data_IF_905799822970
#
_entry.id   IF_905799822970
#
_cell.length_a   1.000
_cell.length_b   1.000
_cell.length_c   1.000
_cell.angle_alpha   90.00
_cell.angle_beta   90.00
_cell.angle_gamma   90.00
#
_symmetry.space_group_name_H-M   'P 1'
#
loop_
_entity.id
_entity.type
_entity.pdbx_description
1 polymer ?
#
# COMPACT_ATOMS: atom_id res chain seq x y z
N UNK A 1 1.12 -0.92 21.97
CA UNK A 1 2.26 -1.81 21.93
C UNK A 1 2.37 -0.44 20.13
N UNK A 2 3.51 -0.73 19.36
CA UNK A 2 3.35 -0.56 18.14
C UNK A 2 2.64 -1.42 17.25
N UNK A 3 1.66 -1.15 15.67
CA UNK A 3 1.13 -2.00 14.95
C UNK A 3 2.32 -2.98 14.89
N UNK A 4 1.62 -3.98 14.33
CA UNK A 4 2.67 -5.35 14.00
C UNK A 4 1.95 -5.47 12.51
N UNK A 5 2.49 -5.41 11.40
CA UNK A 5 2.79 -5.01 9.59
C UNK A 5 2.68 -6.41 9.30
N UNK A 6 2.44 -7.42 8.48
CA UNK A 6 2.37 -8.52 7.72
C UNK A 6 2.94 -8.18 6.26
N UNK A 7 3.73 -9.49 5.55
CA UNK A 7 4.14 -8.79 4.15
C UNK A 7 3.25 -8.87 3.06
N UNK A 8 2.97 -8.20 2.23
CA UNK A 8 2.39 -8.26 1.14
C UNK A 8 2.86 -8.69 -0.06
N UNK A 9 2.36 -9.33 -0.58
CA UNK A 9 2.83 -9.74 -2.08
C UNK A 9 0.97 -9.78 -3.08
N UNK A 10 1.52 -8.84 -4.89
CA UNK A 10 0.48 -9.09 -5.48
C UNK A 10 1.38 -9.18 -6.83
N UNK A 11 0.57 -9.71 -7.88
CA UNK A 11 0.73 -9.90 -9.39
C UNK A 11 -0.31 -9.53 -10.39
N UNK A 12 -0.21 -9.56 -11.62
CA UNK A 12 -1.04 -9.25 -12.49
C UNK A 12 -0.23 -9.69 -13.74
N UNK A 13 -0.80 -9.87 -15.12
CA UNK A 13 -0.26 -10.04 -16.44
C UNK A 13 0.46 -8.44 -16.52
N UNK A 14 1.38 -8.53 -17.55
CA UNK A 14 2.13 -7.28 -18.47
C UNK A 14 0.64 -6.44 -18.74
N UNK A 15 1.00 -5.26 -18.96
CA UNK A 15 -0.32 -4.42 -19.48
C UNK A 15 -1.31 -3.85 -18.81
N UNK A 16 -1.54 -4.76 -17.59
CA UNK A 16 -2.96 -4.92 -16.45
C UNK A 16 -2.15 -4.63 -15.48
N UNK A 17 -3.79 -3.87 -15.34
CA UNK A 17 -3.09 -2.92 -13.71
C UNK A 17 -3.93 -3.69 -12.65
N UNK A 18 -2.88 -3.86 -11.79
CA UNK A 18 -3.13 -4.74 -9.90
C UNK A 18 -4.10 -3.34 -9.73
N UNK A 19 -5.29 -3.69 -9.46
CA UNK A 19 -6.35 -3.15 -8.88
C UNK A 19 -6.36 -4.15 -7.55
N UNK A 20 -5.82 -3.61 -5.79
CA UNK A 20 -6.57 -4.26 -4.82
C UNK A 20 -7.59 -2.83 -4.20
N UNK A 21 -8.50 -4.16 -3.28
CA UNK A 21 -9.61 -3.10 -2.44
C UNK A 21 -9.21 -3.49 -1.55
N UNK A 22 -9.66 -2.30 -0.62
CA UNK A 22 -9.51 -2.12 0.49
C UNK A 22 -9.08 -3.09 1.68
N UNK A 23 -10.33 -4.52 1.47
CA UNK A 23 -10.50 -5.14 2.10
C UNK A 23 -10.02 -6.64 1.93
N UNK A 24 -8.86 -6.66 0.78
CA UNK A 24 -7.61 -7.46 0.58
C UNK A 24 -6.60 -6.70 0.37
N UNK A 25 -6.00 -5.20 1.03
CA UNK A 25 -5.51 -4.45 0.74
C UNK A 25 -4.27 -4.43 1.69
N UNK A 26 -3.67 -3.51 1.85
CA UNK A 26 -1.94 -3.81 2.42
C UNK A 26 -2.49 -3.79 3.69
N UNK A 27 -3.65 -3.47 4.18
CA UNK A 27 -3.93 -3.46 6.26
C UNK A 27 -4.55 -4.68 6.35
N UNK A 28 -5.12 -5.34 5.19
CA UNK A 28 -6.02 -6.18 5.56
C UNK A 28 -5.78 -7.66 6.38
N UNK A 29 -3.99 -8.07 6.46
CA UNK A 29 -3.48 -9.20 7.38
C UNK A 29 -2.51 -8.16 8.74
N UNK A 30 -2.66 -7.10 8.73
CA UNK A 30 -2.24 -5.96 9.69
C UNK A 30 -3.14 -5.88 11.06
N UNK A 31 -2.41 -5.75 12.19
CA UNK A 31 -2.58 -5.53 13.42
C UNK A 31 -2.26 -4.56 14.22
N UNK A 32 -3.12 -3.74 15.09
CA UNK A 32 -2.95 -3.11 16.28
C UNK A 32 -3.33 -3.55 17.42
N UNK A 33 -2.50 -3.83 18.53
CA UNK A 33 -2.04 -4.44 19.80
C UNK A 33 -3.17 -3.58 20.91
N UNK A 34 -3.42 -2.14 20.70
CA UNK A 34 -4.21 -1.05 21.48
C UNK A 34 -5.43 -1.15 20.71
N UNK A 35 -6.12 -1.53 19.46
CA UNK A 35 -7.33 -1.67 18.86
C UNK A 35 -7.68 -0.47 18.06
N UNK A 36 -6.63 0.56 17.70
CA UNK A 36 -6.68 1.82 17.14
C UNK A 36 -6.96 1.63 16.00
N UNK A 37 -7.68 2.30 15.01
CA UNK A 37 -7.65 2.10 13.49
C UNK A 37 -6.16 1.86 12.69
N UNK A 38 -6.18 1.28 11.89
CA UNK A 38 -4.63 1.52 11.01
C UNK A 38 -5.20 2.15 9.90
N UNK A 39 -4.27 3.01 9.14
CA UNK A 39 -4.20 3.95 8.22
C UNK A 39 -2.51 3.78 7.49
N UNK A 40 -2.55 3.78 5.75
CA UNK A 40 -1.27 3.95 5.40
C UNK A 40 -0.88 5.78 5.34
N UNK A 41 -0.08 6.06 6.05
CA UNK A 41 0.49 7.79 5.91
C UNK A 41 1.18 8.12 4.85
N UNK A 42 2.47 7.08 4.46
CA UNK A 42 2.62 6.85 3.09
C UNK A 42 3.69 6.11 2.67
N UNK A 43 4.24 5.76 1.57
CA UNK A 43 4.84 5.09 1.19
C UNK A 43 6.16 5.44 0.65
N UNK A 44 6.88 4.63 -0.07
CA UNK A 44 8.18 4.86 -0.47
C UNK A 44 8.50 4.16 -1.69
N UNK A 45 8.66 4.57 -2.52
CA UNK A 45 9.37 3.95 -3.76
C UNK A 45 11.17 4.38 -4.33
N UNK A 46 12.43 3.43 -4.71
CA UNK A 46 13.38 3.78 -4.61
C UNK A 46 13.84 4.80 -3.81
N UNK A 47 13.30 4.98 -2.64
CA UNK A 47 13.81 6.62 -1.86
C UNK A 47 13.19 7.05 -1.68
N UNK A 48 12.70 7.48 -2.49
CA UNK A 48 11.35 8.61 -2.30
C UNK A 48 10.23 8.57 -1.76
N UNK A 49 10.19 9.49 -1.05
CA UNK A 49 8.18 9.20 -0.16
C UNK A 49 6.91 9.97 -0.59
N UNK A 50 6.18 9.28 -0.56
CA UNK A 50 4.95 9.53 -0.96
C UNK A 50 3.95 9.69 -0.17
N UNK A 51 3.09 10.76 0.03
CA UNK A 51 2.09 10.60 0.64
C UNK A 51 0.86 9.49 0.60
N UNK A 52 -0.02 9.24 1.01
CA UNK A 52 -1.08 7.89 0.62
C UNK A 52 -1.97 8.94 -0.19
N UNK A 53 -2.10 8.26 -1.43
CA UNK A 53 -3.67 8.97 -2.59
C UNK A 53 -2.30 9.97 -3.53
N UNK A 54 -0.73 10.17 -3.16
CA UNK A 54 -0.32 10.54 -4.36
C UNK A 54 0.17 9.28 -5.07
N UNK A 55 0.51 9.57 -6.58
CA UNK A 55 0.99 8.74 -7.65
C UNK A 55 2.16 8.85 -7.76
N UNK A 56 2.88 7.25 -7.32
CA UNK A 56 4.35 7.50 -8.05
C UNK A 56 4.57 7.01 -9.20
N UNK A 57 5.22 8.01 -10.03
CA UNK A 57 5.77 7.41 -11.52
C UNK A 57 7.09 6.95 -11.25
N UNK A 58 7.13 5.55 -11.67
CA UNK A 58 8.33 4.95 -12.44
C UNK A 58 8.60 4.62 -13.46
N UNK A 59 9.85 5.04 -13.65
CA UNK A 59 10.08 5.65 -15.16
C UNK A 59 10.30 4.63 -16.08
N UNK A 60 10.20 4.12 -16.87
CA UNK A 60 10.22 3.07 -17.43
C UNK A 60 9.11 1.94 -16.88
N UNK A 61 8.37 1.75 -15.73
CA UNK A 61 7.68 1.09 -15.26
C UNK A 61 6.13 1.17 -15.10
N UNK A 62 5.49 2.28 -14.87
CA UNK A 62 4.50 2.27 -14.92
C UNK A 62 3.89 3.39 -13.38
N UNK A 63 3.07 3.61 -13.14
CA UNK A 63 2.60 4.34 -12.07
C UNK A 63 2.14 3.22 -10.72
N UNK A 64 2.02 4.07 -9.24
CA UNK A 64 1.47 3.30 -8.24
C UNK A 64 0.95 4.44 -7.22
N UNK A 65 -0.30 4.36 -6.59
CA UNK A 65 -0.66 4.69 -6.12
C UNK A 65 -1.35 3.85 -4.80
N UNK A 66 -1.16 4.38 -3.57
CA UNK A 66 -1.45 4.00 -2.39
C UNK A 66 -2.61 4.55 -1.62
N UNK A 67 -3.63 3.95 -1.02
CA UNK A 67 -4.53 4.92 -0.60
C UNK A 67 -4.32 4.53 1.21
N UNK A 68 -5.26 5.66 1.93
CA UNK A 68 -4.96 5.22 3.36
C UNK A 68 -5.26 4.16 3.84
N UNK A 69 -6.51 3.63 3.45
CA UNK A 69 -7.12 2.71 3.69
C UNK A 69 -6.28 1.20 3.49
N UNK A 70 -4.95 1.41 2.43
CA UNK A 70 -4.41 0.33 1.91
C UNK A 70 -5.32 -0.44 0.41
N UNK A 71 -5.58 0.41 0.20
CA UNK A 71 -6.34 0.15 -1.54
C UNK A 71 -4.74 0.72 -2.50
#
# INVERSE_FOLDING_TARGET
PAPDAANDAGSTDEDVPLGVNAAAGLLANDSDPDGDDLEVTGFSVDGTTYAAGETAGIAGVGTLTIYADGS
#
